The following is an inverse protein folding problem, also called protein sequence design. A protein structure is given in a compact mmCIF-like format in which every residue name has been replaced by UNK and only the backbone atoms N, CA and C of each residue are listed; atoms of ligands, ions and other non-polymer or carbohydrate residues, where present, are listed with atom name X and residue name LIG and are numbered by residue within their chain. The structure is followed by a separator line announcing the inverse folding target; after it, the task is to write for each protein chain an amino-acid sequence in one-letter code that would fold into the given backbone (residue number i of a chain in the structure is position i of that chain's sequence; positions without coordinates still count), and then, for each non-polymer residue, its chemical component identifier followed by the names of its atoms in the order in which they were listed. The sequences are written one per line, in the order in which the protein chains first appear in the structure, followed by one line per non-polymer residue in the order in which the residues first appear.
data_IF_967869423349
#
_entry.id   IF_967869423349
#
_cell.length_a   1.000
_cell.length_b   1.000
_cell.length_c   1.000
_cell.angle_alpha   90.00
_cell.angle_beta   90.00
_cell.angle_gamma   90.00
#
_symmetry.space_group_name_H-M   'P 1'
#
loop_
_entity.id
_entity.type
_entity.pdbx_description
1 polymer ?
#
# COMPACT_ATOMS: atom_id res chain seq x y z
N UNK A 1 17.76 -8.82 3.36
CA UNK A 1 16.66 -9.61 3.01
C UNK A 1 16.43 -9.42 1.50
N UNK A 2 15.86 -10.33 1.02
CA UNK A 2 15.20 -10.45 -0.05
C UNK A 2 13.89 -9.80 -0.24
N UNK A 3 13.75 -9.23 -1.37
CA UNK A 3 12.24 -8.87 -2.24
C UNK A 3 11.89 -9.36 -3.33
N UNK A 4 11.93 -11.22 -3.65
CA UNK A 4 11.52 -11.51 -4.67
C UNK A 4 13.26 -12.18 -4.94
N UNK A 5 13.54 -11.88 -6.09
CA UNK A 5 15.04 -12.15 -6.54
C UNK A 5 15.92 -10.99 -5.83
N UNK A 6 15.06 -9.88 -5.69
CA UNK A 6 16.53 -8.84 -5.51
C UNK A 6 16.51 -8.97 -3.65
N UNK A 7 18.00 -9.39 -3.30
CA UNK A 7 18.83 -9.13 -1.87
C UNK A 7 19.42 -7.93 -1.54
N UNK A 8 18.05 -7.13 -0.65
CA UNK A 8 19.03 -5.78 -0.35
C UNK A 8 19.31 -5.61 1.36
N UNK A 9 21.06 -5.29 1.28
CA UNK A 9 21.37 -5.24 2.56
C UNK A 9 20.33 -4.56 3.63
N UNK A 10 20.37 -4.92 4.88
CA UNK A 10 19.80 -4.29 6.10
C UNK A 10 20.88 -3.51 6.83
N UNK A 11 20.14 -1.99 7.01
CA UNK A 11 21.65 -0.86 7.67
C UNK A 11 20.91 -1.76 8.89
N UNK A 12 21.83 -2.03 10.25
CA UNK A 12 21.27 -1.91 11.37
C UNK A 12 22.31 -1.09 12.13
N UNK A 13 21.83 -0.71 13.29
CA UNK A 13 22.47 0.10 14.44
C UNK A 13 21.92 -0.33 15.48
N UNK A 14 23.25 -1.04 16.35
CA UNK A 14 23.21 -1.55 17.86
C UNK A 14 22.10 -2.74 17.92
N UNK A 15 22.25 -3.60 15.99
CA UNK A 15 21.12 -4.77 16.28
C UNK A 15 19.63 -4.09 16.03
N UNK A 16 19.52 -3.07 15.96
CA UNK A 16 18.13 -2.73 15.53
C UNK A 16 18.11 -2.32 13.71
N UNK A 17 17.03 -2.34 13.14
CA UNK A 17 17.03 -2.06 11.72
C UNK A 17 16.47 -0.77 11.75
N UNK A 18 17.14 0.41 10.64
CA UNK A 18 16.27 1.40 10.56
C UNK A 18 15.68 0.80 9.00
N UNK A 19 13.95 0.91 9.60
CA UNK A 19 13.24 0.50 8.42
C UNK A 19 12.94 1.62 7.83
N UNK A 20 12.95 2.86 7.92
CA UNK A 20 12.92 3.66 7.00
C UNK A 20 13.86 3.95 6.42
N UNK A 21 14.95 3.59 6.20
CA UNK A 21 16.34 3.90 5.51
C UNK A 21 16.43 2.51 4.73
N UNK A 22 15.92 1.43 5.29
CA UNK A 22 15.32 0.25 4.54
C UNK A 22 14.44 0.41 2.91
N UNK A 23 13.44 1.27 3.39
CA UNK A 23 12.47 1.30 2.86
C UNK A 23 13.00 2.15 1.64
N UNK A 24 13.27 3.26 1.79
CA UNK A 24 13.79 4.11 0.84
C UNK A 24 14.88 3.78 -0.07
N UNK A 25 15.85 2.72 0.68
CA UNK A 25 16.59 1.57 -0.21
C UNK A 25 15.77 1.01 -1.52
N UNK A 26 14.78 0.12 -0.84
CA UNK A 26 13.88 -0.36 -2.10
C UNK A 26 13.18 0.26 -3.19
N UNK A 27 13.84 2.14 -2.98
CA UNK A 27 13.29 2.71 -4.10
C UNK A 27 11.01 3.32 -3.44
N UNK A 28 10.88 2.85 -2.44
CA UNK A 28 9.14 2.96 -1.43
C UNK A 28 9.65 4.33 -1.09
N UNK A 29 8.23 5.04 -1.11
CA UNK A 29 8.02 6.58 -0.45
C UNK A 29 8.19 6.30 1.54
N UNK A 30 8.46 6.89 1.90
CA UNK A 30 8.22 7.12 3.41
C UNK A 30 8.36 8.26 3.93
N UNK A 31 7.17 8.18 4.87
CA UNK A 31 6.90 9.68 5.58
C UNK A 31 6.66 9.70 7.19
N UNK A 32 7.38 10.21 7.67
CA UNK A 32 6.65 10.42 8.67
C UNK A 32 6.29 12.17 9.34
N UNK A 33 5.57 12.01 10.75
CA UNK A 33 5.21 12.90 11.12
C UNK A 33 5.05 12.57 13.05
N UNK A 34 5.83 12.68 13.70
CA UNK A 34 5.71 12.46 15.15
C UNK A 34 6.02 10.92 15.41
N UNK A 35 5.45 10.54 15.65
CA UNK A 35 5.03 8.89 16.30
C UNK A 35 4.54 8.13 15.05
N UNK A 36 4.16 8.64 13.93
CA UNK A 36 3.40 8.46 12.84
C UNK A 36 4.11 8.35 11.52
N UNK A 37 4.22 6.90 10.78
CA UNK A 37 4.93 6.62 9.63
C UNK A 37 3.70 6.03 8.73
N UNK A 38 3.83 6.41 7.38
CA UNK A 38 3.45 5.89 6.37
C UNK A 38 4.89 5.33 5.24
N UNK A 39 3.85 3.76 4.93
CA UNK A 39 4.89 3.14 4.44
C UNK A 39 4.41 2.98 2.59
N UNK A 40 4.72 3.66 1.96
CA UNK A 40 4.03 3.54 0.59
C UNK A 40 4.84 2.61 -0.93
N UNK A 41 4.09 2.68 -1.60
CA UNK A 41 4.64 1.41 -2.35
C UNK A 41 4.87 2.42 -3.85
N UNK A 42 6.75 1.40 -3.71
CA UNK A 42 7.58 1.78 -4.87
C UNK A 42 6.52 2.55 -6.22
N UNK A 43 7.19 3.44 -7.05
CA UNK A 43 6.77 3.63 -8.48
C UNK A 43 6.90 2.93 -9.11
N UNK A 44 7.39 1.66 -9.26
CA UNK A 44 7.54 0.87 -10.20
C UNK A 44 6.37 -0.08 -9.75
N UNK A 45 6.30 -0.78 -8.81
CA UNK A 45 5.16 -1.61 -8.67
C UNK A 45 4.16 -0.61 -8.63
N UNK A 46 3.63 0.38 -8.37
CA UNK A 46 2.70 1.41 -8.51
C UNK A 46 2.38 1.36 -9.87
N UNK A 47 3.09 1.41 -10.80
CA UNK A 47 3.02 1.51 -12.69
C UNK A 47 2.62 -0.24 -12.75
N UNK A 48 2.78 -1.28 -12.45
CA UNK A 48 2.80 -2.32 -12.84
C UNK A 48 1.33 -2.71 -12.11
N UNK A 49 0.73 -1.96 -11.32
CA UNK A 49 -0.34 -2.39 -10.88
C UNK A 49 -1.50 -1.17 -12.30
N UNK A 50 -0.95 0.09 -11.96
CA UNK A 50 -1.78 0.69 -13.05
C UNK A 50 -1.75 0.00 -14.27
N UNK A 51 -1.07 -0.42 -15.01
CA UNK A 51 -0.50 -0.81 -16.42
C UNK A 51 -1.98 -2.52 -16.10
N UNK A 52 -2.19 -2.76 -15.28
CA UNK A 52 -3.41 -4.04 -15.59
C UNK A 52 -4.98 -3.26 -15.99
N UNK A 53 -5.37 -2.03 -15.50
CA UNK A 53 -6.59 -1.31 -15.47
C UNK A 53 -7.39 -1.67 -14.84
N UNK A 54 -7.51 -3.06 -13.84
CA UNK A 54 -8.45 -3.62 -12.85
C UNK A 54 -8.03 -3.00 -11.90
N UNK A 55 -9.24 -2.61 -11.11
CA UNK A 55 -9.65 -1.98 -9.82
C UNK A 55 -8.89 -2.70 -9.07
N UNK A 56 -7.72 -2.43 -7.86
CA UNK A 56 -7.95 -3.30 -6.76
C UNK A 56 -8.78 -4.00 -5.86
N UNK A 57 -9.37 -5.63 -6.08
CA UNK A 57 -10.37 -6.03 -5.37
C UNK A 57 -10.51 -5.79 -3.90
N UNK A 58 -11.72 -5.24 -3.17
CA UNK A 58 -11.58 -5.42 -1.92
C UNK A 58 -13.02 -5.36 -1.05
N UNK A 59 -13.22 -5.65 -0.14
CA UNK A 59 -14.18 -5.62 0.76
C UNK A 59 -14.52 -4.72 1.72
N UNK A 60 -15.60 -4.10 2.07
CA UNK A 60 -15.94 -3.77 2.92
C UNK A 60 -17.70 -3.66 3.53
N UNK A 61 -17.78 -3.95 4.62
CA UNK A 61 -18.94 -4.00 5.73
C UNK A 61 -20.21 -2.24 5.50
N UNK A 62 -21.10 -2.51 4.81
CA UNK A 62 -22.01 -1.54 5.28
C UNK A 62 -22.44 -1.07 6.51
N UNK A 63 -23.07 0.04 6.58
CA UNK A 63 -23.89 0.61 8.01
C UNK A 63 -24.93 -0.61 8.58
N UNK A 64 -25.38 -1.45 7.47
CA UNK A 64 -26.18 -2.54 8.18
C UNK A 64 -24.94 -3.90 8.51
N UNK A 65 -24.09 -3.50 8.57
CA UNK A 65 -23.20 -4.75 8.58
C UNK A 65 -22.80 -5.62 7.34
N UNK A 66 -23.51 -5.35 6.20
CA UNK A 66 -23.29 -6.62 4.93
C UNK A 66 -21.71 -5.97 4.48
N UNK A 67 -21.60 -7.17 3.95
CA UNK A 67 -19.57 -7.24 3.27
C UNK A 67 -20.71 -6.95 1.92
N UNK A 68 -19.65 -6.02 1.45
CA UNK A 68 -19.90 -5.70 -0.29
C UNK A 68 -18.47 -5.80 -0.72
N UNK A 69 -18.71 -6.84 -1.59
CA UNK A 69 -17.01 -7.06 -2.46
C UNK A 69 -16.98 -6.02 -3.57
N UNK A 70 -16.10 -5.35 -4.05
CA UNK A 70 -16.29 -4.34 -5.52
C UNK A 70 -16.08 -5.25 -6.42
N UNK A 71 -15.55 -6.15 -7.11
CA UNK A 71 -15.66 -7.22 -7.98
C UNK A 71 -17.01 -7.09 -8.55
N UNK A 72 -17.86 -7.44 -7.02
CA UNK A 72 -19.66 -7.65 -7.24
C UNK A 72 -20.25 -6.42 -8.62
N UNK A 73 -19.54 -5.37 -8.33
CA UNK A 73 -19.99 -4.70 -9.34
C UNK A 73 -19.19 -4.31 -10.52
N UNK A 74 -18.69 -5.15 -11.16
CA UNK A 74 -17.82 -4.85 -12.30
C UNK A 74 -19.37 -5.36 -13.54
N UNK A 75 -18.68 -4.62 -14.59
CA UNK A 75 -19.87 -3.98 -15.95
C UNK A 75 -20.54 -2.69 -15.30
N UNK A 76 -20.81 -2.35 -14.16
CA UNK A 76 -21.50 -0.94 -13.72
C UNK A 76 -20.48 0.74 -13.95
N UNK A 77 -20.54 1.60 -14.30
CA UNK A 77 -20.37 2.57 -13.48
C UNK A 77 -19.63 2.65 -12.07
N UNK A 78 -18.86 2.55 -11.39
CA UNK A 78 -18.79 2.89 -9.73
C UNK A 78 -18.04 4.03 -9.19
N UNK A 79 -18.42 4.66 -8.39
CA UNK A 79 -17.18 6.43 -7.92
C UNK A 79 -16.95 5.47 -6.69
N UNK A 80 -16.07 5.77 -6.16
CA UNK A 80 -15.40 5.69 -4.93
C UNK A 80 -14.94 6.80 -4.05
N UNK A 81 -15.32 7.27 -3.12
CA UNK A 81 -15.35 8.09 -2.26
C UNK A 81 -14.65 7.86 -0.88
N UNK A 82 -13.12 8.28 -1.14
CA UNK A 82 -12.58 8.08 0.74
C UNK A 82 -12.66 9.27 1.14
N UNK A 83 -13.36 9.17 2.50
CA UNK A 83 -13.71 10.56 3.48
C UNK A 83 -13.63 10.14 5.00
N UNK A 84 -13.51 11.11 5.76
CA UNK A 84 -13.65 11.44 6.78
C UNK A 84 -14.44 12.33 7.65
N UNK A 85 -14.57 12.52 8.62
CA UNK A 85 -15.85 13.71 9.68
C UNK A 85 -14.82 14.99 10.02
N UNK A 86 -13.40 14.32 10.00
CA UNK A 86 -12.38 15.53 10.52
C UNK A 86 -11.56 16.16 10.13
#
# INVERSE_FOLDING_TARGET
MCLGDLCVPMPSVGGRIDLAAFWQKLGNPVVSEGDVWSLGVGAEARRDGLAGLDAPDFELQDLAGQTHRLSSLRGKKVFLSSWASW
#
